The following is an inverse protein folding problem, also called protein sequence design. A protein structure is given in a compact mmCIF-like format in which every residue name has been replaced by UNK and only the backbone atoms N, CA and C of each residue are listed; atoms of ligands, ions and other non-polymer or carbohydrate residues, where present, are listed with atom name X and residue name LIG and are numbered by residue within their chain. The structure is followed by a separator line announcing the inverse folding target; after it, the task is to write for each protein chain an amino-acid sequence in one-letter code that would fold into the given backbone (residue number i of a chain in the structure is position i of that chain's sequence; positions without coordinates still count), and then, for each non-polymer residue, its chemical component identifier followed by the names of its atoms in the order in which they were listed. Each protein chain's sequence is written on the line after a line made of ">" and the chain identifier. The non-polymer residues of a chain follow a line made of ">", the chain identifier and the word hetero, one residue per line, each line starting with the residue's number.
data_IF_311890358853
#
_entry.id   IF_311890358853
#
_cell.length_a   1.000
_cell.length_b   1.000
_cell.length_c   1.000
_cell.angle_alpha   90.00
_cell.angle_beta   90.00
_cell.angle_gamma   90.00
#
_symmetry.space_group_name_H-M   'P 1'
#
loop_
_entity.id
_entity.type
_entity.pdbx_description
1 polymer ?
#
# COMPACT_ATOMS: atom_id res chain seq x y z
N UNK A 1 5.53 -5.74 4.31
CA UNK A 1 4.83 -6.49 3.00
C UNK A 1 4.57 -7.98 2.96
N UNK A 2 5.28 -9.00 2.86
CA UNK A 2 4.98 -10.04 3.04
C UNK A 2 3.34 -10.93 3.86
N UNK A 3 3.19 -10.34 4.55
CA UNK A 3 1.98 -10.76 5.49
C UNK A 3 1.11 -10.05 4.68
N UNK A 4 0.52 -8.99 3.85
CA UNK A 4 -0.26 -8.42 3.08
C UNK A 4 0.02 -8.93 1.61
N UNK A 5 0.76 -9.38 0.90
CA UNK A 5 0.61 -10.14 -0.44
C UNK A 5 0.23 -11.51 -0.41
N UNK A 6 -0.15 -12.32 1.13
CA UNK A 6 -0.31 -13.35 0.77
C UNK A 6 -2.19 -13.26 1.30
N UNK A 7 -3.33 -12.16 1.75
CA UNK A 7 -4.30 -12.07 1.93
C UNK A 7 -5.25 -12.21 1.15
N UNK A 8 -4.91 -11.61 -0.34
CA UNK A 8 -5.71 -11.79 -1.32
C UNK A 8 -6.10 -12.95 -1.78
N UNK A 9 -5.02 -13.63 -1.87
CA UNK A 9 -5.18 -15.13 -2.90
C UNK A 9 -6.00 -15.76 -1.70
N UNK A 10 -5.75 -15.64 -0.40
CA UNK A 10 -6.43 -16.69 1.22
C UNK A 10 -7.88 -16.42 0.85
N UNK A 11 -7.91 -15.15 0.80
CA UNK A 11 -9.61 -14.21 -0.17
C UNK A 11 -10.10 -15.40 -1.24
N UNK A 12 -9.49 -15.02 -1.69
CA UNK A 12 -10.10 -16.01 -3.54
C UNK A 12 -10.50 -17.21 -3.23
N UNK A 13 -9.49 -17.84 -2.46
CA UNK A 13 -9.20 -19.53 -2.58
C UNK A 13 -10.26 -20.04 -1.57
N UNK A 14 -10.45 -18.81 -0.60
CA UNK A 14 -11.59 -19.37 0.70
C UNK A 14 -13.09 -18.57 0.26
N UNK A 15 -12.82 -17.99 -0.81
CA UNK A 15 -14.52 -17.89 -1.02
C UNK A 15 -15.42 -18.99 -1.76
N UNK A 16 -16.20 -19.57 -0.60
CA UNK A 16 -17.29 -20.16 -1.17
C UNK A 16 -18.59 -19.62 -0.98
N UNK A 17 -19.15 -18.30 -1.07
CA UNK A 17 -20.31 -18.27 -1.65
C UNK A 17 -20.93 -18.29 -2.77
N UNK A 18 -21.88 -18.85 -2.78
CA UNK A 18 -22.65 -19.26 -4.05
C UNK A 18 -23.57 -17.65 -4.63
N UNK A 19 -23.57 -17.15 -4.32
CA UNK A 19 -24.09 -15.70 -4.53
C UNK A 19 -22.71 -14.42 -4.84
N UNK A 20 -22.61 -14.41 -5.25
CA UNK A 20 -21.27 -13.09 -5.36
C UNK A 20 -21.65 -11.86 -5.93
N UNK A 21 -23.29 -11.31 -5.79
CA UNK A 21 -23.37 -10.06 -6.29
C UNK A 21 -22.79 -9.26 -5.48
N UNK A 22 -22.40 -8.91 -4.35
CA UNK A 22 -21.62 -7.90 -3.30
C UNK A 22 -19.88 -8.21 -4.31
N UNK A 23 -19.84 -7.35 -4.84
CA UNK A 23 -18.55 -6.69 -5.10
C UNK A 23 -17.47 -6.32 -3.76
N UNK A 24 -16.37 -6.43 -3.98
CA UNK A 24 -15.16 -6.65 -2.63
C UNK A 24 -13.83 -6.14 -3.27
N UNK A 25 -13.23 -5.08 -2.97
CA UNK A 25 -11.69 -4.60 -2.94
C UNK A 25 -11.32 -5.64 -1.77
N UNK A 26 -10.24 -6.24 -2.38
CA UNK A 26 -9.76 -7.58 -1.69
C UNK A 26 -7.99 -7.10 -1.37
N UNK A 27 -7.52 -6.29 -2.18
CA UNK A 27 -6.08 -5.71 -2.36
C UNK A 27 -6.08 -4.73 -0.43
N UNK A 28 -4.96 -5.60 0.12
CA UNK A 28 -4.71 -4.80 1.43
C UNK A 28 -4.14 -3.17 0.83
N UNK A 29 -3.61 -2.85 -0.21
CA UNK A 29 -3.19 -1.54 -0.50
C UNK A 29 -4.12 -1.05 -1.35
N UNK A 30 -5.61 -1.34 -0.48
CA UNK A 30 -6.43 -0.70 -1.49
C UNK A 30 -6.40 1.23 -1.01
N UNK A 31 -7.50 2.01 -1.53
CA UNK A 31 -7.45 3.80 -1.67
C UNK A 31 -7.51 4.31 -0.35
N UNK A 32 -8.28 3.89 0.42
CA UNK A 32 -8.40 4.31 2.14
C UNK A 32 -7.37 3.86 3.00
N UNK A 33 -6.62 2.74 2.43
CA UNK A 33 -5.69 2.44 3.28
C UNK A 33 -4.27 3.08 3.05
N UNK A 34 -4.53 3.21 1.92
CA UNK A 34 -3.27 4.02 0.99
C UNK A 34 -3.45 5.93 1.87
N UNK A 35 -4.56 6.07 2.19
CA UNK A 35 -4.65 7.83 3.09
C UNK A 35 -4.47 7.63 4.13
N UNK A 36 -4.27 6.41 4.57
CA UNK A 36 -4.44 6.08 5.95
C UNK A 36 -2.75 5.69 6.68
N UNK A 37 -2.44 5.35 5.45
CA UNK A 37 -0.65 5.45 5.27
C UNK A 37 0.06 6.80 5.08
N UNK A 38 -0.46 7.98 4.38
CA UNK A 38 0.03 8.94 4.09
C UNK A 38 -0.99 10.01 5.46
N UNK A 39 -1.28 9.80 6.30
CA UNK A 39 -1.81 10.14 7.58
C UNK A 39 -0.74 9.72 8.76
N UNK A 40 -0.35 8.29 8.31
CA UNK A 40 0.97 7.61 9.43
C UNK A 40 2.35 8.27 9.29
N UNK A 41 2.46 8.28 7.73
CA UNK A 41 3.76 9.00 7.33
C UNK A 41 3.73 10.32 8.28
N UNK A 42 2.62 11.19 8.00
CA UNK A 42 2.45 12.47 8.92
C UNK A 42 2.75 12.38 10.28
N UNK A 43 2.28 11.54 10.64
CA UNK A 43 2.32 11.14 12.53
C UNK A 43 3.75 11.05 12.91
N UNK A 44 4.38 9.91 12.02
CA UNK A 44 5.43 9.86 12.39
C UNK A 44 6.70 10.90 12.22
N UNK A 45 6.54 11.45 10.85
CA UNK A 45 7.45 12.84 10.83
C UNK A 45 7.05 13.71 11.73
N UNK A 46 6.02 14.14 12.11
CA UNK A 46 5.75 15.13 13.19
C UNK A 46 6.22 14.46 14.75
N UNK A 47 6.15 13.15 15.37
CA UNK A 47 6.86 12.65 15.96
C UNK A 47 7.96 12.36 16.14
N UNK A 48 8.84 12.29 15.39
CA UNK A 48 10.11 12.25 14.85
C UNK A 48 10.89 13.93 15.17
N UNK A 49 10.27 14.66 14.62
CA UNK A 49 10.77 16.24 14.88
C UNK A 49 10.29 16.58 16.15
N UNK A 50 9.44 16.24 16.71
CA UNK A 50 9.38 16.87 18.75
C UNK A 50 10.37 15.51 18.75
N UNK A 51 10.77 14.40 19.04
CA UNK A 51 11.51 14.11 19.33
C UNK A 51 13.20 14.43 19.39
N UNK A 52 13.15 15.08 18.28
CA UNK A 52 14.54 15.98 18.36
C UNK A 52 14.57 17.46 18.50
N UNK A 53 13.71 17.88 18.72
CA UNK A 53 13.43 18.87 19.55
C UNK A 53 13.62 19.12 21.23
N UNK A 54 13.24 18.34 21.07
CA UNK A 54 13.59 17.69 23.14
C UNK A 54 14.54 17.05 23.03
N UNK A 55 15.15 16.50 22.51
CA UNK A 55 17.04 16.03 22.31
C UNK A 55 17.45 17.29 22.27
N UNK A 56 17.11 18.47 21.64
CA UNK A 56 18.58 19.43 21.20
C UNK A 56 18.18 21.03 22.65
N UNK A 57 16.84 20.16 23.13
CA UNK A 57 16.74 21.01 24.18
C UNK A 57 15.40 22.39 23.62
N UNK A 58 14.95 22.06 22.95
CA UNK A 58 13.76 22.83 22.43
C UNK A 58 12.64 22.70 22.66
N UNK A 59 11.78 23.34 22.53
CA UNK A 59 9.77 23.19 22.61
C UNK A 59 9.59 22.97 21.51
N UNK A 60 9.13 21.57 21.18
CA UNK A 60 8.46 21.56 19.57
C UNK A 60 6.81 22.36 19.76
N UNK A 61 6.40 22.88 20.75
CA UNK A 61 5.41 23.42 20.47
C UNK A 61 5.81 25.03 20.20
N UNK A 62 6.48 25.25 19.72
CA UNK A 62 7.26 26.58 19.09
C UNK A 62 6.67 26.55 17.86
N UNK A 63 7.15 25.33 16.95
CA UNK A 63 6.57 25.05 15.29
C UNK A 63 5.09 24.15 15.33
N UNK A 64 4.96 24.85 14.32
CA UNK A 64 3.16 24.14 13.53
C UNK A 64 3.36 22.61 13.39
N UNK A 65 2.35 22.11 13.16
CA UNK A 65 1.93 20.66 12.47
C UNK A 65 3.52 20.62 10.63
N UNK A 66 3.06 21.48 9.71
CA UNK A 66 3.43 21.45 8.68
C UNK A 66 5.12 21.22 8.71
N UNK A 67 5.60 22.50 10.06
CA UNK A 67 7.10 22.65 10.29
C UNK A 67 7.71 21.45 10.59
N UNK A 68 7.08 20.31 11.49
CA UNK A 68 7.31 19.46 12.50
C UNK A 68 7.17 18.88 11.13
N UNK A 69 6.14 18.33 10.64
CA UNK A 69 6.32 17.34 9.86
C UNK A 69 7.21 17.49 8.15
N UNK A 70 7.92 18.40 8.10
CA UNK A 70 9.26 19.03 6.98
C UNK A 70 10.14 18.40 7.66
N UNK A 71 10.20 18.76 8.77
CA UNK A 71 11.72 18.59 9.68
C UNK A 71 12.23 17.13 10.06
N UNK A 72 10.71 16.42 10.32
CA UNK A 72 10.62 15.12 10.39
C UNK A 72 11.16 14.29 9.31
N UNK A 73 10.48 14.83 7.99
CA UNK A 73 10.33 13.63 6.96
C UNK A 73 11.91 14.16 6.49
N UNK A 74 12.98 15.50 6.56
CA UNK A 74 13.77 15.64 6.06
C UNK A 74 14.90 14.50 7.61
N UNK A 75 14.88 14.36 8.56
CA UNK A 75 15.41 13.04 9.54
C UNK A 75 15.32 12.09 8.72
N UNK A 76 14.12 11.44 8.78
CA UNK A 76 13.48 9.88 8.25
C UNK A 76 14.04 9.77 7.03
N UNK A 77 13.98 11.01 6.09
CA UNK A 77 14.56 10.25 4.71
C UNK A 77 16.24 10.53 4.09
N UNK A 78 16.98 11.17 4.64
CA UNK A 78 18.58 11.87 5.16
C UNK A 78 19.37 10.62 4.87
N UNK A 79 19.92 10.61 4.11
CA UNK A 79 21.00 9.24 4.37
C UNK A 79 21.80 9.01 5.55
N UNK A 80 22.30 10.06 6.11
CA UNK A 80 22.65 9.95 7.46
C UNK A 80 21.84 9.24 8.56
N UNK A 81 21.79 8.38 9.55
CA UNK A 81 20.77 7.70 10.40
C UNK A 81 20.67 9.05 11.58
N UNK A 82 20.13 10.47 11.09
CA UNK A 82 20.04 11.21 12.29
C UNK A 82 19.33 11.38 13.36
N UNK A 83 18.55 9.70 13.39
CA UNK A 83 17.68 9.39 14.33
C UNK A 83 17.84 8.58 15.16
N UNK A 84 18.87 8.24 15.30
CA UNK A 84 19.75 6.72 16.31
C UNK A 84 19.29 7.48 16.95
N UNK A 85 18.74 6.87 18.51
CA UNK A 85 19.24 6.90 19.67
C UNK A 85 17.98 8.35 20.09
N UNK A 86 16.75 8.67 19.17
CA UNK A 86 15.77 9.49 19.65
C UNK A 86 14.85 8.27 20.00
N UNK A 87 14.55 8.59 21.35
CA UNK A 87 13.31 8.27 22.06
C UNK A 87 12.15 9.00 21.62
N UNK A 88 11.35 8.38 20.06
CA UNK A 88 10.31 8.86 19.13
C UNK A 88 8.87 8.31 20.15
N UNK A 89 8.31 9.54 20.60
CA UNK A 89 7.35 9.03 21.34
C UNK A 89 5.68 9.06 20.50
N UNK A 90 4.43 8.50 20.57
CA UNK A 90 3.86 8.60 19.70
C UNK A 90 3.04 9.52 21.04
N UNK A 91 1.82 9.73 19.82
CA UNK A 91 1.00 10.84 20.96
C UNK A 91 -1.05 10.35 20.70
N UNK A 92 -1.53 10.51 21.39
CA UNK A 92 -2.90 9.82 21.48
C UNK A 92 -3.96 8.91 20.63
N UNK A 93 -2.64 7.92 21.23
CA UNK A 93 -2.62 6.37 20.60
C UNK A 93 -3.60 5.55 21.58
N UNK A 94 -3.66 5.31 22.58
CA UNK A 94 -4.01 5.37 24.12
C UNK A 94 -4.53 6.12 24.75
N UNK A 95 -6.16 5.51 25.65
CA UNK A 95 -6.40 6.40 26.64
C UNK A 95 -5.46 5.78 28.25
N UNK A 96 -4.67 5.88 28.09
CA UNK A 96 -3.90 6.24 29.43
C UNK A 96 -2.79 7.14 29.56
N UNK A 97 -1.96 7.20 30.96
CA UNK A 97 -0.81 8.16 31.15
C UNK A 97 0.83 7.03 30.97
N UNK A 98 0.65 6.37 30.09
CA UNK A 98 1.72 5.59 29.77
C UNK A 98 2.22 6.57 28.59
N UNK A 99 3.58 6.42 28.56
CA UNK A 99 4.30 6.99 26.68
C UNK A 99 4.45 5.55 25.96
N UNK A 100 4.06 6.14 25.22
CA UNK A 100 4.08 4.94 24.22
C UNK A 100 5.43 5.14 22.89
N UNK A 101 6.04 4.38 22.93
CA UNK A 101 7.26 4.56 22.17
C UNK A 101 7.30 3.66 20.49
N UNK A 102 7.58 4.44 19.60
CA UNK A 102 8.01 3.82 18.60
C UNK A 102 9.39 3.26 18.63
N UNK A 103 9.42 2.25 18.13
CA UNK A 103 10.58 1.40 18.20
C UNK A 103 11.69 1.55 17.38
N UNK A 104 10.59 1.97 15.61
CA UNK A 104 11.32 1.33 14.32
C UNK A 104 11.06 3.05 13.71
N UNK A 105 10.82 3.73 13.87
CA UNK A 105 10.32 4.81 13.05
C UNK A 105 10.69 5.28 11.96
N UNK A 106 12.15 5.04 11.77
CA UNK A 106 12.91 5.16 10.19
C UNK A 106 12.50 3.85 9.23
N UNK A 107 12.58 2.71 9.93
CA UNK A 107 12.47 1.93 9.26
C UNK A 107 10.62 1.64 8.91
N UNK A 108 9.62 2.06 9.78
CA UNK A 108 8.30 2.22 9.38
C UNK A 108 8.26 2.76 8.54
N UNK A 109 8.83 4.40 8.41
CA UNK A 109 8.47 5.31 7.43
C UNK A 109 9.17 4.89 5.67
N UNK A 110 10.33 4.34 5.78
CA UNK A 110 10.77 3.77 4.59
C UNK A 110 9.57 2.55 4.15
N UNK A 111 9.55 1.93 5.18
CA UNK A 111 8.38 0.46 4.62
C UNK A 111 6.89 1.05 4.17
N UNK A 112 6.27 2.24 4.95
CA UNK A 112 4.86 2.85 4.27
C UNK A 112 5.12 3.67 3.10
N UNK A 113 6.36 4.10 2.87
CA UNK A 113 6.80 5.02 1.32
C UNK A 113 7.01 3.71 0.25
N UNK A 114 7.29 2.84 0.65
CA UNK A 114 7.92 1.56 0.04
C UNK A 114 5.96 1.09 -0.37
N UNK A 115 5.34 1.25 0.44
CA UNK A 115 3.72 0.25 0.25
C UNK A 115 3.08 1.59 -0.67
N UNK A 116 3.23 2.64 -0.79
CA UNK A 116 2.89 3.65 -1.59
C UNK A 116 3.13 3.95 -2.74
N UNK A 117 4.43 3.44 -3.13
CA UNK A 117 5.67 3.47 -4.25
C UNK A 117 5.21 2.27 -5.02
N UNK A 118 4.98 0.95 -4.20
CA UNK A 118 4.00 -0.04 -4.90
C UNK A 118 3.08 0.16 -5.98
N UNK A 119 2.14 0.56 -4.43
CA UNK A 119 0.21 0.73 -4.66
C UNK A 119 0.73 1.57 -6.40
N UNK A 120 1.39 2.67 -6.36
CA UNK A 120 0.83 3.65 -7.47
C UNK A 120 1.61 2.76 -8.81
N UNK A 121 2.52 2.46 -9.11
CA UNK A 121 3.13 1.77 -10.21
C UNK A 121 2.22 0.89 -10.34
N UNK A 122 1.83 -0.07 -9.52
CA UNK A 122 1.16 -0.96 -10.09
C UNK A 122 0.23 -1.18 -10.63
N UNK A 123 -0.77 0.00 -9.85
CA UNK A 123 -2.33 0.26 -10.31
C UNK A 123 -1.96 1.21 -12.23
N UNK A 124 -1.03 1.93 -12.32
CA UNK A 124 -0.88 2.57 -13.56
C UNK A 124 0.09 1.58 -14.58
N UNK A 125 0.33 0.64 -13.67
CA UNK A 125 0.58 -0.40 -15.26
C UNK A 125 -0.37 -1.42 -15.27
N UNK A 126 -1.57 -1.67 -14.48
CA UNK A 126 -2.36 -2.03 -14.41
C UNK A 126 -3.61 -1.29 -15.85
N UNK A 127 -3.67 0.36 -15.39
CA UNK A 127 -3.95 1.08 -17.14
C UNK A 127 -3.41 1.15 -18.40
N UNK A 128 -2.20 0.95 -17.93
CA UNK A 128 -1.25 0.41 -19.36
C UNK A 128 -1.18 -0.87 -20.01
N UNK A 129 -1.64 -1.88 -19.01
CA UNK A 129 -2.39 -3.09 -19.61
C UNK A 129 -3.53 -3.16 -20.38
N UNK A 130 -4.67 -2.66 -19.68
CA UNK A 130 -5.86 -2.41 -20.14
C UNK A 130 -6.00 -1.05 -21.71
N UNK A 131 -4.86 -0.97 -21.27
CA UNK A 131 -4.91 0.22 -22.54
C UNK A 131 -3.51 0.18 -23.42
N UNK A 132 -3.38 -0.62 -24.46
CA UNK A 132 -2.44 -1.17 -24.99
C UNK A 132 -1.63 0.20 -26.03
N UNK A 133 -2.27 1.25 -26.31
CA UNK A 133 -1.85 2.45 -27.24
C UNK A 133 -1.89 3.21 -26.13
N UNK A 134 -1.65 3.20 -24.98
CA UNK A 134 -1.31 4.38 -23.82
C UNK A 134 -0.14 4.45 -23.80
N UNK A 135 0.69 5.29 -23.69
CA UNK A 135 2.04 6.05 -23.16
C UNK A 135 2.13 6.51 -21.64
N UNK A 136 2.85 7.18 -21.69
CA UNK A 136 2.97 8.37 -20.24
C UNK A 136 2.13 9.46 -20.48
N UNK A 137 2.53 10.14 -21.38
CA UNK A 137 1.90 11.48 -21.90
C UNK A 137 0.30 10.71 -22.06
N UNK A 138 -0.26 9.79 -22.37
CA UNK A 138 -1.92 10.01 -22.65
C UNK A 138 -2.46 9.84 -21.25
N UNK A 139 -1.20 8.23 -20.81
CA UNK A 139 -1.75 8.54 -19.41
C UNK A 139 -1.70 9.46 -18.41
N UNK A 140 -0.81 10.20 -18.08
CA UNK A 140 -0.67 11.20 -17.43
C UNK A 140 -2.14 12.22 -17.51
N UNK A 141 -2.32 12.25 -19.10
CA UNK A 141 -3.22 13.37 -18.58
C UNK A 141 -4.60 12.87 -18.75
N UNK A 142 -5.19 11.67 -18.84
CA UNK A 142 -6.46 11.04 -18.87
C UNK A 142 -6.65 10.81 -16.69
N UNK A 143 -5.28 10.43 -16.13
CA UNK A 143 -5.82 10.29 -14.63
C UNK A 143 -5.31 11.54 -13.74
N UNK A 144 -4.45 12.45 -14.70
CA UNK A 144 -4.48 13.62 -13.87
C UNK A 144 -5.23 14.29 -13.21
N UNK A 145 -5.41 14.66 -12.05
CA UNK A 145 -6.32 15.54 -11.28
C UNK A 145 -5.94 16.07 -9.59
N UNK A 146 -6.56 15.75 -8.71
CA UNK A 146 -6.41 15.88 -6.94
C UNK A 146 -6.28 14.65 -6.75
N UNK A 147 -5.55 14.00 -5.48
CA UNK A 147 -5.89 12.64 -5.08
C UNK A 147 -7.25 13.18 -4.50
N UNK A 148 -7.98 11.80 -4.15
CA UNK A 148 -8.89 11.63 -3.67
C UNK A 148 -8.56 10.98 -2.17
N UNK A 149 -8.87 11.75 -0.98
CA UNK A 149 -8.19 11.72 0.22
C UNK A 149 -9.40 10.99 1.30
N UNK A 150 -10.92 10.81 0.92
CA UNK A 150 -11.81 10.34 1.36
C UNK A 150 -12.76 9.20 1.09
N UNK A 151 -11.98 8.07 1.56
CA UNK A 151 -12.48 6.46 1.14
C UNK A 151 -13.59 6.03 1.80
N UNK A 152 -14.53 5.86 1.27
CA UNK A 152 -15.89 4.86 2.61
C UNK A 152 -15.68 3.67 2.10
N UNK A 153 -15.46 2.49 3.57
CA UNK A 153 -15.85 1.21 2.73
C UNK A 153 -17.19 0.89 3.07
N UNK A 154 -18.43 0.41 2.15
CA UNK A 154 -19.36 0.12 2.24
C UNK A 154 -19.72 -1.25 1.88
N UNK A 155 -19.41 -2.45 2.99
CA UNK A 155 -19.86 -3.70 2.56
C UNK A 155 -18.37 -4.33 1.68
N UNK A 156 -17.40 -3.83 1.86
CA UNK A 156 -16.31 -4.46 1.20
C UNK A 156 -16.15 -3.58 -0.17
N UNK A 157 -16.85 -2.65 -1.10
CA UNK A 157 -16.82 -2.16 -1.67
C UNK A 157 -16.44 -0.75 -0.97
N UNK A 158 -15.07 0.16 -2.17
CA UNK A 158 -14.32 1.28 -1.79
C UNK A 158 -15.29 2.14 -2.11
N UNK A 159 -15.74 3.54 -1.58
CA UNK A 159 -16.78 4.26 -2.29
C UNK A 159 -16.08 5.65 -2.26
N UNK A 160 -15.66 6.54 -3.08
CA UNK A 160 -15.61 8.22 -2.50
C UNK A 160 -16.61 8.97 -1.92
N UNK A 161 -15.80 9.51 -0.73
CA UNK A 161 -17.56 9.96 0.04
C UNK A 161 -18.39 11.05 -1.03
N UNK A 162 -17.70 12.25 -1.63
CA UNK A 162 -18.72 12.29 -2.67
C UNK A 162 -19.72 11.89 -3.35
N UNK A 163 -19.22 10.11 -3.86
CA UNK A 163 -20.48 9.67 -4.43
C UNK A 163 -21.12 8.88 -3.31
N UNK A 164 -20.57 8.92 -2.50
CA UNK A 164 -21.38 8.18 -1.27
C UNK A 164 -22.57 9.45 -0.84
N UNK A 165 -22.00 10.10 -0.68
CA UNK A 165 -22.70 11.12 -0.52
C UNK A 165 -24.04 12.22 -1.52
N UNK A 166 -23.60 11.65 -2.60
CA UNK A 166 -24.83 11.72 -4.17
C UNK A 166 -25.60 10.82 -4.02
N UNK A 167 -25.14 9.28 -3.94
CA UNK A 167 -25.87 8.48 -3.36
C UNK A 167 -27.47 8.23 -2.39
N UNK A 168 -26.57 8.95 -1.09
CA UNK A 168 -27.72 9.14 0.14
C UNK A 168 -28.49 10.23 -0.73
N UNK A 169 -27.85 11.29 -1.01
CA UNK A 169 -29.06 12.37 -1.73
C UNK A 169 -30.34 11.72 -2.89
N UNK A 170 -29.61 10.57 -3.73
CA UNK A 170 -30.73 10.21 -4.50
C UNK A 170 -31.69 9.20 -3.92
N UNK A 171 -31.31 8.84 -2.94
CA UNK A 171 -32.35 8.09 -1.67
C UNK A 171 -33.09 8.86 -1.16
N UNK A 172 -32.58 9.92 -0.76
CA UNK A 172 -33.52 10.97 0.45
C UNK A 172 -34.20 11.64 -0.65
N UNK A 173 -34.21 11.87 -1.55
CA UNK A 173 -35.27 12.65 -2.67
C UNK A 173 -36.29 11.58 -3.31
N UNK A 174 -35.90 10.66 -3.63
CA UNK A 174 -37.09 9.57 -3.95
C UNK A 174 -36.69 9.46 -5.25
N UNK A 175 -35.53 10.03 -5.35
CA UNK A 175 -34.58 9.11 -7.12
C UNK A 175 -34.49 7.97 -7.38
N UNK A 176 -34.27 7.27 -6.52
CA UNK A 176 -33.83 5.71 -6.08
C UNK A 176 -35.08 5.03 -5.14
N UNK A 177 -35.96 4.98 -5.73
CA UNK A 177 -36.99 4.41 -4.87
C UNK A 177 -37.48 3.06 -4.60
N UNK A 178 -36.34 1.98 -4.84
CA UNK A 178 -36.43 0.63 -4.96
C UNK A 178 -34.87 0.40 -4.43
N UNK A 179 -34.60 -1.11 -3.93
CA UNK A 179 -33.37 -1.26 -3.64
C UNK A 179 -32.81 -2.02 -5.50
N UNK A 180 -33.92 -2.24 -6.37
CA UNK A 180 -33.19 -2.27 -7.59
C UNK A 180 -32.30 -1.28 -8.06
N UNK A 181 -32.68 -0.38 -8.19
CA UNK A 181 -32.37 1.42 -8.17
C UNK A 181 -31.25 1.24 -7.34
N UNK A 182 -30.91 0.98 -6.22
CA UNK A 182 -30.21 1.29 -5.31
C UNK A 182 -28.71 0.31 -5.92
N UNK A 183 -29.04 -1.33 -5.93
CA UNK A 183 -27.88 -1.93 -6.44
C UNK A 183 -27.40 -1.48 -7.46
N UNK A 184 -28.15 -0.99 -8.62
CA UNK A 184 -27.76 -0.72 -9.80
C UNK A 184 -26.87 0.67 -9.60
N UNK A 185 -27.11 1.55 -8.99
CA UNK A 185 -26.55 2.78 -8.61
C UNK A 185 -25.29 2.19 -7.98
N UNK A 186 -25.22 1.16 -7.27
CA UNK A 186 -23.99 0.83 -6.28
C UNK A 186 -23.08 -0.32 -7.63
N UNK A 187 -23.20 -0.77 -8.02
CA UNK A 187 -22.38 -1.44 -9.28
C UNK A 187 -22.01 -0.63 -10.11
N UNK A 188 -23.05 0.65 -10.59
CA UNK A 188 -22.33 2.05 -11.38
C UNK A 188 -20.83 2.30 -10.79
N UNK A 189 -21.21 2.94 -9.53
CA UNK A 189 -19.67 3.17 -9.11
C UNK A 189 -19.16 1.99 -8.71
N UNK A 190 -19.48 0.62 -8.90
CA UNK A 190 -18.11 -0.73 -8.83
C UNK A 190 -17.35 -0.28 -9.96
N UNK A 191 -18.33 0.09 -11.38
CA UNK A 191 -17.56 -0.04 -12.33
C UNK A 191 -16.59 1.16 -12.92
N UNK A 192 -17.14 2.04 -12.48
CA UNK A 192 -15.93 3.53 -12.22
C UNK A 192 -14.63 3.33 -11.46
N UNK A 193 -14.91 2.61 -10.67
CA UNK A 193 -13.97 2.06 -9.74
C UNK A 193 -12.25 1.97 -9.44
N UNK A 194 -12.17 0.92 -10.72
CA UNK A 194 -11.18 0.64 -11.60
C UNK A 194 -10.46 2.23 -12.09
N UNK A 195 -11.36 2.41 -12.95
CA UNK A 195 -11.20 4.35 -13.28
C UNK A 195 -10.52 4.90 -11.96
N UNK A 196 -11.14 5.58 -10.64
CA UNK A 196 -10.92 6.37 -9.74
C UNK A 196 -9.89 5.69 -8.77
N UNK A 197 -9.49 4.72 -8.62
CA UNK A 197 -8.01 3.71 -8.29
C UNK A 197 -6.61 4.29 -9.03
N UNK A 198 -6.86 4.36 -10.64
CA UNK A 198 -5.70 4.58 -11.17
C UNK A 198 -5.65 5.95 -10.78
N UNK A 199 -6.94 6.60 -11.05
CA UNK A 199 -6.53 8.36 -11.23
C UNK A 199 -5.92 8.84 -9.53
N UNK A 200 -6.50 8.00 -8.17
CA UNK A 200 -5.45 8.20 -7.27
C UNK A 200 -4.04 7.78 -6.91
N UNK A 201 -3.74 6.81 -7.67
CA UNK A 201 -2.59 5.94 -7.92
C UNK A 201 -2.05 6.90 -8.49
N UNK A 202 -2.15 7.69 -9.56
CA UNK A 202 -1.12 9.04 -9.97
C UNK A 202 -0.87 9.79 -9.01
N UNK A 203 -2.26 10.45 -8.51
CA UNK A 203 -1.86 11.60 -7.53
C UNK A 203 -0.81 11.05 -6.49
N UNK A 204 -1.10 10.04 -6.38
CA UNK A 204 -0.48 8.73 -5.04
C UNK A 204 1.21 9.42 -5.09
N UNK A 205 1.40 8.79 -6.90
CA UNK A 205 3.14 8.92 -7.23
C UNK A 205 3.56 10.62 -6.59
N UNK A 206 2.77 10.94 -7.78
CA UNK A 206 2.87 13.05 -7.76
C UNK A 206 3.27 13.06 -6.38
N UNK A 207 2.72 13.01 -4.88
CA UNK A 207 2.69 13.42 -3.99
C UNK A 207 3.82 12.69 -3.21
N UNK A 208 3.80 11.52 -3.31
CA UNK A 208 5.13 10.77 -2.70
C UNK A 208 6.29 10.95 -3.19
N UNK A 209 6.39 11.46 -4.97
CA UNK A 209 7.67 11.97 -5.01
C UNK A 209 7.57 13.59 -4.89
N UNK A 210 6.93 14.19 -4.48
CA UNK A 210 6.97 15.83 -4.67
C UNK A 210 6.82 16.34 -5.48
N UNK A 211 6.41 15.90 -6.42
CA UNK A 211 6.23 16.54 -7.87
C UNK A 211 5.10 16.90 -8.69
N UNK A 212 5.22 17.91 -9.50
CA UNK A 212 3.35 17.88 -10.16
C UNK A 212 3.35 17.51 -11.64
N UNK A 213 4.11 16.75 -12.37
CA UNK A 213 4.51 16.37 -13.42
C UNK A 213 4.93 15.10 -13.18
N UNK A 214 4.90 14.34 -14.09
CA UNK A 214 5.55 12.21 -13.97
C UNK A 214 6.72 12.74 -15.54
N UNK A 215 7.84 13.19 -15.15
CA UNK A 215 8.16 13.35 -16.38
C UNK A 215 8.74 11.70 -16.49
N UNK A 216 9.31 11.48 -17.66
CA UNK A 216 10.05 10.29 -17.96
C UNK A 216 11.15 9.72 -17.40
N UNK A 217 11.96 10.61 -17.27
CA UNK A 217 13.06 10.14 -15.87
C UNK A 217 12.58 9.72 -14.55
N UNK A 218 12.02 10.40 -14.18
CA UNK A 218 10.89 10.30 -12.74
C UNK A 218 9.95 8.73 -13.12
N UNK A 219 9.36 8.61 -14.02
CA UNK A 219 8.79 7.71 -14.28
C UNK A 219 9.50 6.21 -14.07
N UNK A 220 10.94 6.53 -15.18
CA UNK A 220 11.69 5.31 -15.27
C UNK A 220 12.29 5.01 -13.69
N UNK A 221 12.49 6.04 -13.09
CA UNK A 221 13.06 6.00 -11.52
C UNK A 221 11.88 5.30 -10.66
N UNK A 222 10.48 5.54 -10.95
CA UNK A 222 9.61 5.00 -10.24
C UNK A 222 9.42 3.42 -10.70
N UNK A 223 9.02 3.16 -12.16
CA UNK A 223 9.50 1.80 -12.48
C UNK A 223 10.99 0.91 -11.79
N UNK A 224 11.68 1.13 -11.60
CA UNK A 224 13.12 1.02 -10.89
C UNK A 224 13.12 0.60 -9.46
N UNK A 225 12.49 1.73 -9.07
CA UNK A 225 12.22 1.10 -7.71
C UNK A 225 10.78 0.22 -7.00
N UNK A 226 10.09 0.47 -8.45
CA UNK A 226 8.91 -0.62 -8.31
C UNK A 226 9.52 -2.08 -8.47
N UNK A 227 10.55 -2.31 -9.10
CA UNK A 227 11.41 -3.57 -9.38
C UNK A 227 12.01 -4.07 -7.92
N UNK A 228 12.85 -2.93 -7.33
CA UNK A 228 13.23 -3.73 -6.61
C UNK A 228 12.80 -3.88 -5.08
N UNK A 229 11.47 -2.85 -4.96
CA UNK A 229 10.21 -3.24 -3.80
C UNK A 229 9.88 -4.72 -4.16
N UNK A 230 9.28 -4.89 -5.63
CA UNK A 230 8.88 -6.47 -5.48
C UNK A 230 10.29 -7.41 -5.47
N UNK A 231 11.41 -7.59 -6.02
CA UNK A 231 12.39 -8.49 -5.29
C UNK A 231 12.46 -8.16 -4.39
N UNK A 232 12.56 -7.57 -2.87
CA UNK A 232 12.46 -7.57 -1.69
C UNK A 232 11.39 -8.34 -1.17
N UNK A 233 9.77 -7.96 -1.61
CA UNK A 233 8.78 -9.15 -1.43
C UNK A 233 9.48 -10.05 -1.49
N UNK A 234 9.69 -10.71 -2.42
CA UNK A 234 10.07 -11.76 -2.67
C UNK A 234 11.04 -12.62 -1.75
N UNK A 235 11.51 -12.04 -1.68
CA UNK A 235 13.13 -11.89 -1.12
C UNK A 235 12.74 -12.56 0.49
N UNK A 236 11.83 -11.34 1.24
CA UNK A 236 11.37 -11.34 2.50
C UNK A 236 9.99 -12.51 2.73
N UNK A 237 9.31 -12.82 1.19
CA UNK A 237 8.75 -14.30 1.37
C UNK A 237 8.83 -15.62 1.28
N UNK A 238 10.30 -15.80 0.64
CA UNK A 238 11.84 -16.56 0.63
C UNK A 238 12.21 -16.99 2.50
N UNK A 239 12.59 -15.84 2.49
CA UNK A 239 13.04 -15.82 4.05
C UNK A 239 12.35 -16.28 5.65
N UNK A 240 10.94 -15.76 5.19
CA UNK A 240 10.00 -15.98 6.23
C UNK A 240 9.36 -17.08 6.00
N UNK A 241 9.44 -17.86 5.16
CA UNK A 241 8.99 -19.39 5.09
C UNK A 241 9.92 -20.14 5.06
N UNK A 242 11.28 -19.92 4.98
CA UNK A 242 12.84 -20.88 5.01
C UNK A 242 12.99 -21.00 6.38
N UNK A 243 12.38 -19.91 7.31
CA UNK A 243 12.78 -20.37 8.96
C UNK A 243 11.36 -21.28 8.94
N UNK A 244 10.12 -21.67 8.75
CA UNK A 244 9.71 -22.92 9.21
C UNK A 244 10.50 -23.90 9.20
N UNK A 245 11.52 -24.05 7.73
CA UNK A 245 11.92 -25.23 7.64
C UNK A 245 13.27 -25.40 8.15
N UNK A 246 14.23 -24.15 8.79
CA UNK A 246 15.22 -24.41 9.09
C UNK A 246 15.50 -24.24 10.91
N UNK A 247 13.75 -24.30 11.46
CA UNK A 247 14.07 -23.68 13.15
C UNK A 247 14.09 -25.42 13.73
N UNK A 248 14.51 -25.54 14.34
CA UNK A 248 15.19 -26.86 15.24
C UNK A 248 13.99 -27.20 15.98
N UNK A 249 13.03 -26.65 16.63
CA UNK A 249 11.85 -27.01 17.37
C UNK A 249 10.75 -27.83 16.45
N UNK A 250 10.88 -27.12 14.63
CA UNK A 250 10.06 -27.79 13.52
C UNK A 250 10.67 -29.26 13.83
N UNK A 251 11.66 -29.03 13.33
CA UNK A 251 12.31 -29.94 12.77
C UNK A 251 12.45 -31.62 13.56
N UNK A 252 12.55 -31.27 15.23
CA UNK A 252 12.34 -32.23 16.29
C UNK A 252 11.37 -32.72 16.18
N UNK A 253 10.05 -32.76 15.64
CA UNK A 253 8.75 -33.38 15.26
C UNK A 253 8.78 -34.78 14.22
N UNK A 254 10.38 -34.45 13.72
CA UNK A 254 10.15 -35.37 12.81
C UNK A 254 12.02 -36.26 13.42
N UNK A 255 11.48 -37.53 12.48
CA UNK A 255 13.12 -38.51 13.47
C UNK A 255 14.19 -38.37 12.73
N UNK A 256 14.21 -37.84 11.62
CA UNK A 256 15.21 -37.53 10.71
C UNK A 256 14.78 -36.49 9.34
N UNK A 257 15.92 -35.76 9.04
CA UNK A 257 15.39 -34.42 8.07
C UNK A 257 14.67 -35.56 6.34
N UNK A 258 14.81 -36.50 5.76
CA UNK A 258 14.29 -37.70 5.23
C UNK A 258 12.90 -37.62 5.29
N UNK A 259 12.20 -37.96 6.50
CA UNK A 259 11.05 -37.85 6.62
C UNK A 259 10.84 -36.57 6.76
N UNK A 260 11.30 -35.33 7.32
CA UNK A 260 10.84 -34.33 6.99
C UNK A 260 10.40 -33.60 6.18
N UNK A 261 11.57 -34.01 4.99
CA UNK A 261 11.29 -33.63 3.42
C UNK A 261 10.56 -34.03 2.38
N UNK A 262 10.29 -35.74 3.49
CA UNK A 262 8.74 -36.59 2.37
C UNK A 262 7.41 -36.02 2.74
N UNK A 263 7.30 -35.34 4.03
CA UNK A 263 6.20 -35.04 4.71
C UNK A 263 5.71 -32.94 4.21
N UNK A 264 6.54 -32.20 4.48
CA UNK A 264 6.75 -31.44 4.22
C UNK A 264 7.05 -30.72 3.11
N UNK A 265 8.13 -31.21 2.09
CA UNK A 265 8.98 -31.14 1.31
C UNK A 265 9.80 -30.12 1.00
N UNK A 266 10.42 -30.05 0.14
CA UNK A 266 11.64 -28.22 0.19
C UNK A 266 10.84 -27.04 0.68
N UNK A 267 11.91 -26.21 1.00
CA UNK A 267 11.13 -24.19 0.78
C UNK A 267 11.00 -24.18 -0.84
N UNK A 268 11.87 -24.63 -1.77
CA UNK A 268 11.48 -24.73 -2.91
C UNK A 268 9.74 -25.14 -3.70
N UNK A 269 9.54 -25.99 -3.18
CA UNK A 269 8.21 -26.86 -2.91
C UNK A 269 6.98 -26.28 -2.75
N UNK A 270 7.73 -25.07 -1.48
CA UNK A 270 6.35 -24.37 -0.72
C UNK A 270 5.61 -23.73 -2.46
N UNK A 271 4.60 -23.75 -2.31
CA UNK A 271 3.31 -23.30 -3.40
C UNK A 271 3.24 -21.78 -3.17
N UNK A 272 3.62 -21.34 -2.26
CA UNK A 272 3.33 -19.54 -1.96
C UNK A 272 4.94 -18.63 -2.60
N UNK A 273 6.20 -19.73 -2.08
CA UNK A 273 7.21 -19.36 -2.57
C UNK A 273 7.41 -19.46 -4.30
N UNK A 274 6.58 -20.74 -4.97
CA UNK A 274 6.93 -20.68 -6.22
C UNK A 274 5.81 -19.86 -6.92
N UNK A 275 4.65 -19.48 -6.67
CA UNK A 275 3.87 -18.20 -7.09
C UNK A 275 4.30 -17.12 -6.86
N UNK A 276 4.94 -16.63 -5.59
CA UNK A 276 5.34 -15.96 -5.55
C UNK A 276 6.75 -14.99 -6.47
N UNK A 277 7.63 -16.33 -6.84
CA UNK A 277 8.25 -15.77 -8.19
C UNK A 277 8.00 -15.71 -9.27
N UNK A 278 7.18 -16.44 -9.30
CA UNK A 278 5.94 -16.14 -10.78
C UNK A 278 5.55 -14.76 -11.00
N UNK A 279 4.79 -14.37 -9.73
CA UNK A 279 4.29 -13.28 -9.73
C UNK A 279 5.26 -12.37 -9.74
N UNK A 280 6.27 -11.88 -9.14
CA UNK A 280 7.42 -10.94 -9.38
C UNK A 280 8.42 -11.21 -10.76
N UNK A 281 8.13 -12.33 -11.38
CA UNK A 281 8.78 -12.38 -12.82
C UNK A 281 8.01 -11.53 -13.62
N UNK A 282 6.27 -11.80 -13.56
CA UNK A 282 5.59 -11.18 -14.49
C UNK A 282 5.14 -9.88 -14.21
N UNK A 283 5.37 -9.20 -13.22
CA UNK A 283 5.29 -8.02 -12.67
C UNK A 283 6.82 -7.33 -13.23
N UNK A 284 7.98 -7.81 -13.17
CA UNK A 284 9.02 -7.40 -13.78
C UNK A 284 9.24 -7.52 -15.34
N UNK A 285 8.73 -8.21 -15.95
CA UNK A 285 7.98 -8.26 -17.29
C UNK A 285 6.69 -7.18 -17.91
N UNK A 286 6.02 -6.69 -17.36
CA UNK A 286 5.25 -5.53 -16.77
C UNK A 286 5.77 -4.22 -17.02
N UNK A 287 6.71 -3.98 -16.09
CA UNK A 287 7.84 -3.31 -15.82
C UNK A 287 8.45 -3.00 -17.06
N UNK A 288 9.61 -4.16 -17.68
CA UNK A 288 10.01 -3.59 -18.50
C UNK A 288 9.22 -3.24 -20.14
N UNK A 289 8.38 -3.73 -20.23
CA UNK A 289 6.93 -3.29 -21.05
C UNK A 289 6.55 -1.86 -20.97
N UNK A 290 6.47 -1.45 -19.78
CA UNK A 290 6.29 0.18 -19.41
C UNK A 290 7.48 0.82 -19.59
N UNK A 291 8.63 0.59 -19.71
CA UNK A 291 9.90 1.49 -19.78
C UNK A 291 9.62 1.65 -21.46
N UNK A 292 9.22 0.62 -22.48
CA UNK A 292 9.36 1.28 -23.99
C UNK A 292 8.10 2.27 -23.99
N UNK A 293 7.08 2.46 -23.21
CA UNK A 293 5.75 3.44 -23.48
C UNK A 293 5.83 4.91 -22.99
N UNK A 294 7.32 5.36 -22.98
CA UNK A 294 7.73 6.70 -22.47
C UNK A 294 7.18 7.62 -23.14
#
# INVERSE_FOLDING_TARGET
>A
MYALARNPRKFQARDTRKTRTQKMEIDPLAPDTVEEIFQALRLLEIWTAKARLRADGRCPDDLDDEQLAQLGRELLTCSENRTAGLEVLGENMECSQRKVVILKTRQAHRAYREMLHYYAVKNLLDYLDSHHEANLVSMAQVLSGPRQRQWINVGGQLVSASDLEMLLGRIKSGELDSWDAIHEAYENIWNVYPRAKQKHAFATLLDLLAVKELTPALWQDALAESARIAEYIREQVYISRNKDYENPFRQATFANAEEMRAVIGTIDDNGFVKQTREDTKAFLDRIESAKARV
#
